data_IF_829474637533
#
_entry.id   IF_829474637533
#
_cell.length_a   1.000
_cell.length_b   1.000
_cell.length_c   1.000
_cell.angle_alpha   90.00
_cell.angle_beta   90.00
_cell.angle_gamma   90.00
#
_symmetry.space_group_name_H-M   'P 1'
#
loop_
_entity.id
_entity.type
_entity.pdbx_description
1 polymer ?
#
# COMPACT_ATOMS: atom_id res chain seq x y z
N UNK A 1 29.23 -25.49 48.10
CA UNK A 1 27.94 -25.77 48.79
C UNK A 1 27.25 -25.12 48.57
N UNK A 2 25.83 -25.33 48.49
CA UNK A 2 24.36 -24.53 48.32
C UNK A 2 24.53 -23.56 47.24
N UNK A 3 23.54 -24.08 46.63
CA UNK A 3 22.52 -23.83 45.61
C UNK A 3 21.56 -21.85 46.18
N UNK A 4 21.22 -21.20 45.11
CA UNK A 4 20.59 -20.42 45.54
C UNK A 4 19.59 -19.88 43.69
N UNK A 5 18.16 -21.03 43.09
CA UNK A 5 17.49 -20.83 42.70
C UNK A 5 16.46 -19.41 42.75
N UNK A 6 16.39 -18.60 42.12
CA UNK A 6 15.02 -18.30 42.10
C UNK A 6 14.88 -16.68 40.80
N UNK A 7 13.76 -17.23 39.88
CA UNK A 7 13.00 -17.03 38.91
C UNK A 7 12.66 -15.61 39.18
N UNK A 8 12.65 -14.87 37.95
CA UNK A 8 11.76 -13.52 37.87
C UNK A 8 11.12 -13.64 36.50
N UNK A 9 9.98 -14.34 36.49
CA UNK A 9 9.16 -13.95 34.94
C UNK A 9 9.27 -12.72 34.68
N UNK A 10 9.35 -11.74 33.70
CA UNK A 10 8.96 -10.49 33.23
C UNK A 10 7.61 -10.92 32.32
N UNK A 11 6.54 -10.75 33.33
CA UNK A 11 5.26 -10.63 32.67
C UNK A 11 5.08 -9.41 31.64
N UNK A 12 4.65 -9.26 29.95
CA UNK A 12 4.05 -8.52 29.61
C UNK A 12 2.85 -7.76 30.32
N UNK A 13 3.10 -6.55 30.34
CA UNK A 13 1.85 -5.43 31.05
C UNK A 13 1.49 -4.68 29.21
N UNK A 14 0.78 -5.28 28.58
CA UNK A 14 -0.07 -5.04 27.67
C UNK A 14 -1.27 -3.97 28.69
N UNK A 15 -1.57 -3.23 28.53
CA UNK A 15 -2.59 -2.31 28.95
C UNK A 15 -4.03 -2.78 28.56
N UNK A 16 -4.92 -2.69 29.44
CA UNK A 16 -6.24 -3.46 29.29
C UNK A 16 -6.86 -2.16 28.00
N UNK A 17 -6.67 -1.36 28.41
CA UNK A 17 -7.28 0.17 27.19
C UNK A 17 -6.91 -0.17 26.04
N UNK A 18 -5.88 -0.40 25.75
CA UNK A 18 -5.11 -0.34 24.10
C UNK A 18 -5.72 -1.41 23.68
N UNK A 19 -5.73 -2.71 23.92
CA UNK A 19 -6.30 -4.10 23.43
C UNK A 19 -8.07 -4.12 23.87
N UNK A 20 -8.61 -3.09 23.99
CA UNK A 20 -10.13 -2.98 23.56
C UNK A 20 -10.20 -1.80 22.46
N UNK A 21 -9.12 -0.84 22.43
CA UNK A 21 -9.63 0.39 21.58
C UNK A 21 -9.35 -0.75 20.13
N UNK A 22 -8.34 -1.33 20.19
CA UNK A 22 -7.72 -2.14 18.78
C UNK A 22 -8.87 -3.04 18.30
N UNK A 23 -8.90 -3.58 19.28
CA UNK A 23 -10.46 -4.83 18.48
C UNK A 23 -11.77 -4.37 18.19
N UNK A 24 -12.54 -3.04 18.74
CA UNK A 24 -13.02 -2.32 18.09
C UNK A 24 -13.02 -1.95 16.75
N UNK A 25 -11.81 -0.95 16.57
CA UNK A 25 -10.93 -0.83 15.22
C UNK A 25 -11.29 -1.50 14.18
N UNK A 26 -11.18 -3.05 14.36
CA UNK A 26 -11.16 -3.94 13.55
C UNK A 26 -12.61 -4.38 13.43
N UNK A 27 -13.14 -4.35 14.65
CA UNK A 27 -15.06 -4.49 14.07
C UNK A 27 -15.25 -3.86 13.30
N UNK A 28 -15.10 -2.45 13.39
CA UNK A 28 -15.38 -1.36 12.50
C UNK A 28 -15.09 -1.85 11.08
N UNK A 29 -13.54 -2.02 10.54
CA UNK A 29 -13.08 -2.01 9.72
C UNK A 29 -13.87 -3.30 9.11
N UNK A 30 -14.13 -4.34 9.94
CA UNK A 30 -14.31 -5.49 8.98
C UNK A 30 -15.83 -5.25 8.80
N UNK A 31 -16.63 -4.76 9.91
CA UNK A 31 -17.93 -4.14 9.17
C UNK A 31 -18.66 -3.16 7.63
N UNK A 32 -17.21 -2.98 7.66
CA UNK A 32 -17.08 -1.75 7.16
C UNK A 32 -16.84 -1.94 5.64
N UNK A 33 -15.75 -3.04 5.32
CA UNK A 33 -14.99 -4.25 4.16
C UNK A 33 -16.61 -4.75 3.94
N UNK A 34 -17.12 -5.54 4.92
CA UNK A 34 -18.66 -6.41 4.48
C UNK A 34 -19.44 -5.48 3.99
N UNK A 35 -19.93 -4.29 4.41
CA UNK A 35 -20.82 -3.38 3.55
C UNK A 35 -20.20 -2.68 2.31
N UNK A 36 -19.34 -2.66 2.19
CA UNK A 36 -18.51 -2.34 0.92
C UNK A 36 -18.72 -3.16 -0.12
N UNK A 37 -18.79 -4.57 0.45
CA UNK A 37 -18.61 -5.60 -1.14
C UNK A 37 -17.80 -6.84 -1.11
N UNK A 38 -16.87 -6.08 0.07
CA UNK A 38 -15.28 -7.31 0.47
C UNK A 38 -16.02 -8.63 0.26
N UNK A 39 -15.66 -9.78 -0.69
CA UNK A 39 -15.48 -10.62 0.24
C UNK A 39 -14.07 -11.59 0.65
N UNK A 40 -14.39 -12.20 1.69
CA UNK A 40 -12.98 -12.76 2.50
C UNK A 40 -13.84 -13.80 3.21
N UNK A 41 -14.34 -14.59 2.94
CA UNK A 41 -14.65 -16.00 3.74
C UNK A 41 -13.76 -16.89 3.61
N UNK A 42 -13.44 -17.29 5.07
CA UNK A 42 -12.09 -18.07 5.29
C UNK A 42 -11.11 -17.29 5.37
N UNK A 43 -10.96 -16.09 5.41
CA UNK A 43 -9.59 -15.13 5.78
C UNK A 43 -10.11 -14.71 7.32
N UNK A 44 -8.89 -14.64 7.94
CA UNK A 44 -8.92 -13.59 9.16
C UNK A 44 -7.73 -12.69 8.96
N UNK A 45 -8.15 -11.37 9.44
CA UNK A 45 -7.14 -10.32 9.49
C UNK A 45 -6.73 -10.18 11.25
N UNK A 46 -4.94 -10.81 11.14
CA UNK A 46 -4.37 -11.22 12.83
C UNK A 46 -3.03 -10.33 12.00
N UNK A 47 -2.66 -8.75 12.41
CA UNK A 47 -1.62 -8.20 12.62
C UNK A 47 -0.37 -8.66 13.16
N UNK A 48 0.60 -8.96 12.83
CA UNK A 48 2.05 -9.09 13.75
C UNK A 48 2.59 -7.62 14.43
N UNK A 49 2.86 -8.08 15.51
CA UNK A 49 3.70 -6.63 15.93
C UNK A 49 4.83 -6.59 15.07
N UNK A 50 5.49 -7.49 14.24
CA UNK A 50 6.61 -6.62 13.30
C UNK A 50 6.06 -6.47 12.12
N UNK A 51 5.05 -7.09 11.36
CA UNK A 51 4.96 -6.45 10.07
C UNK A 51 3.47 -5.30 9.79
N UNK A 52 2.56 -4.89 11.10
CA UNK A 52 1.62 -4.33 11.48
C UNK A 52 0.69 -4.72 9.72
N UNK A 53 0.48 -6.07 9.67
CA UNK A 53 -0.01 -6.79 8.55
C UNK A 53 -0.28 -8.47 9.42
N UNK A 54 -0.96 -9.40 8.40
CA UNK A 54 -1.48 -10.31 8.68
C UNK A 54 -2.59 -10.91 8.11
N UNK A 55 -3.09 -11.77 7.36
CA UNK A 55 -4.01 -12.37 6.82
C UNK A 55 -3.72 -14.15 7.20
N UNK A 56 -4.58 -14.80 7.58
CA UNK A 56 -4.37 -16.17 8.15
C UNK A 56 -6.04 -16.61 7.44
N UNK A 57 -5.26 -17.91 6.73
CA UNK A 57 -6.53 -18.81 6.35
C UNK A 57 -7.08 -19.62 7.23
N UNK A 58 -8.39 -19.29 7.85
CA UNK A 58 -9.33 -19.96 9.10
C UNK A 58 -10.03 -21.65 7.93
N UNK A 59 -9.44 -21.85 6.92
CA UNK A 59 -9.80 -22.87 6.17
C UNK A 59 -8.88 -23.37 4.89
N UNK A 60 -9.08 -24.31 4.73
CA UNK A 60 -8.21 -24.99 3.20
C UNK A 60 -8.44 -23.93 1.94
N UNK A 61 -7.71 -22.91 1.11
CA UNK A 61 -8.26 -23.05 0.05
C UNK A 61 -7.24 -23.88 -1.37
N UNK A 62 -8.06 -24.09 -2.45
CA UNK A 62 -7.26 -25.10 -3.39
C UNK A 62 -6.51 -23.57 -4.00
N UNK A 63 -5.47 -24.29 -4.96
CA UNK A 63 -4.95 -23.84 -6.05
C UNK A 63 -5.53 -23.08 -6.93
N UNK A 64 -5.48 -21.93 -7.42
CA UNK A 64 -6.29 -21.39 -8.70
C UNK A 64 -7.33 -20.46 -7.89
N UNK A 65 -7.97 -20.70 -6.93
CA UNK A 65 -9.15 -20.02 -6.79
C UNK A 65 -9.09 -18.63 -5.83
N UNK A 66 -9.89 -18.10 -5.79
CA UNK A 66 -9.88 -16.68 -4.91
C UNK A 66 -10.56 -16.89 -3.67
N UNK A 67 -9.05 -16.15 -3.00
CA UNK A 67 -8.80 -16.45 -1.33
C UNK A 67 -10.09 -15.28 -1.00
N UNK A 68 -9.94 -14.04 -1.38
CA UNK A 68 -10.58 -12.30 -1.17
C UNK A 68 -10.75 -11.77 -2.67
N UNK A 69 -11.91 -10.36 -2.35
CA UNK A 69 -12.19 -10.11 -3.42
C UNK A 69 -12.74 -8.72 -3.23
N UNK A 70 -11.77 -7.78 -3.36
CA UNK A 70 -12.19 -6.34 -3.34
C UNK A 70 -13.09 -5.39 -4.34
N UNK A 71 -14.33 -5.13 -3.98
CA UNK A 71 -14.42 -4.00 -5.12
C UNK A 71 -13.77 -2.63 -5.05
N UNK A 72 -13.02 -2.53 -6.56
CA UNK A 72 -12.18 -1.03 -6.58
C UNK A 72 -13.18 0.32 -6.25
N UNK A 73 -14.44 0.03 -7.27
CA UNK A 73 -15.13 1.10 -7.23
C UNK A 73 -16.21 1.59 -5.93
N UNK A 74 -15.81 0.96 -4.78
CA UNK A 74 -16.01 1.33 -3.40
C UNK A 74 -14.65 1.43 -2.40
N UNK A 75 -13.81 0.46 -2.72
CA UNK A 75 -13.18 0.55 -1.58
C UNK A 75 -12.02 0.79 -2.23
N UNK A 76 -11.28 1.03 -3.43
CA UNK A 76 -10.24 1.43 -3.74
C UNK A 76 -10.19 3.15 -3.17
N UNK A 77 -8.91 3.87 -2.93
CA UNK A 77 -8.02 4.83 -2.46
C UNK A 77 -7.07 5.31 -3.44
N UNK A 78 -7.19 5.73 -5.00
CA UNK A 78 -6.30 6.43 -5.87
C UNK A 78 -6.56 8.25 -5.68
N UNK A 79 -5.46 8.78 -6.42
CA UNK A 79 -5.36 10.04 -6.28
C UNK A 79 -6.79 10.80 -6.97
N UNK A 80 -7.42 10.12 -7.87
CA UNK A 80 -8.57 10.53 -9.32
C UNK A 80 -9.48 10.47 -8.03
N UNK A 81 -9.79 9.71 -7.19
CA UNK A 81 -11.26 9.04 -6.48
C UNK A 81 -11.24 10.53 -4.97
N UNK A 82 -9.65 10.74 -4.67
CA UNK A 82 -9.49 11.87 -3.59
C UNK A 82 -10.06 13.07 -4.12
N UNK A 83 -9.55 13.51 -5.18
CA UNK A 83 -9.69 14.49 -5.74
C UNK A 83 -11.21 14.97 -6.26
N UNK A 84 -11.82 13.92 -6.64
CA UNK A 84 -13.36 13.84 -6.93
C UNK A 84 -14.40 14.02 -5.65
N UNK A 85 -13.95 14.57 -4.07
CA UNK A 85 -14.63 14.63 -2.92
C UNK A 85 -14.51 16.33 -3.01
N UNK A 86 -15.40 17.01 -2.44
CA UNK A 86 -15.62 18.54 -2.02
C UNK A 86 -15.01 18.55 -0.65
N UNK A 87 -14.55 17.95 0.01
CA UNK A 87 -13.73 18.02 1.16
C UNK A 87 -12.13 18.27 0.68
N UNK A 88 -11.37 17.21 0.00
CA UNK A 88 -10.28 17.12 -0.50
C UNK A 88 -10.06 18.48 -1.18
N UNK A 89 -11.24 19.08 -2.51
CA UNK A 89 -10.70 20.04 -3.02
C UNK A 89 -10.82 21.06 -2.28
N UNK A 90 -11.90 21.32 -0.90
CA UNK A 90 -11.67 22.58 -0.40
C UNK A 90 -10.24 22.67 0.56
N UNK A 91 -9.40 21.79 0.30
CA UNK A 91 -8.44 21.81 0.93
C UNK A 91 -6.93 22.25 0.05
N UNK A 92 -7.49 22.38 -1.11
CA UNK A 92 -6.52 23.14 -1.97
C UNK A 92 -5.51 22.67 -1.94
N UNK A 93 -5.13 21.08 -2.65
CA UNK A 93 -3.94 20.09 -2.03
C UNK A 93 -2.81 20.92 -3.00
N UNK A 94 -1.49 20.78 -2.79
CA UNK A 94 -0.29 20.57 -3.81
C UNK A 94 -0.81 19.42 -5.13
N UNK A 95 -1.19 20.11 -6.50
CA UNK A 95 -1.03 19.40 -7.23
C UNK A 95 -0.21 18.47 -7.74
N UNK A 96 -0.41 17.33 -8.91
CA UNK A 96 0.92 16.41 -9.17
C UNK A 96 1.61 17.16 -9.82
N UNK A 97 1.81 18.15 -10.43
CA UNK A 97 2.42 19.07 -11.24
C UNK A 97 3.90 20.03 -9.98
N UNK A 98 3.23 20.27 -9.04
CA UNK A 98 3.99 20.80 -7.95
C UNK A 98 4.74 20.08 -7.33
N UNK A 99 4.31 18.36 -7.22
CA UNK A 99 4.84 17.82 -6.69
C UNK A 99 6.04 17.20 -7.75
N UNK A 100 5.94 17.03 -8.94
CA UNK A 100 6.76 16.88 -9.96
C UNK A 100 7.50 17.83 -10.27
N UNK A 101 7.46 18.85 -9.99
CA UNK A 101 8.29 19.84 -10.25
C UNK A 101 9.19 20.21 -8.84
N UNK A 102 9.15 19.70 -8.05
CA UNK A 102 9.86 19.74 -6.53
C UNK A 102 10.94 18.39 -6.36
N UNK A 103 10.42 17.38 -6.88
CA UNK A 103 11.15 15.97 -7.38
C UNK A 103 12.11 16.14 -8.13
N UNK A 104 11.85 17.14 -9.25
CA UNK A 104 12.73 17.60 -10.61
C UNK A 104 13.87 18.22 -9.50
N UNK A 105 13.23 18.68 -9.74
CA UNK A 105 14.24 20.36 -9.04
C UNK A 105 15.47 19.48 -7.86
N UNK A 106 15.12 18.47 -7.39
CA UNK A 106 15.91 17.31 -6.17
C UNK A 106 16.80 16.26 -7.64
N UNK A 107 16.50 15.98 -8.58
CA UNK A 107 17.33 15.34 -9.51
C UNK A 107 16.14 13.86 -9.10
N UNK A 108 15.38 13.85 -8.98
CA UNK A 108 14.08 12.56 -9.17
C UNK A 108 13.32 13.20 -10.01
N UNK A 109 13.56 11.96 -11.11
CA UNK A 109 12.92 12.26 -12.17
C UNK A 109 11.79 10.77 -12.98
N UNK A 110 11.19 10.47 -11.36
CA UNK A 110 10.43 9.07 -11.53
C UNK A 110 9.02 9.88 -11.71
N UNK A 111 8.28 9.23 -12.34
CA UNK A 111 7.00 9.62 -12.98
C UNK A 111 6.12 8.53 -11.82
N UNK A 112 6.45 7.61 -11.32
CA UNK A 112 5.49 6.66 -10.21
C UNK A 112 5.97 6.93 -9.09
N UNK A 113 6.94 7.32 -8.71
CA UNK A 113 6.96 8.13 -7.08
C UNK A 113 6.41 9.47 -7.45
N UNK A 114 6.40 10.20 -8.41
CA UNK A 114 5.48 11.45 -8.56
C UNK A 114 3.95 11.33 -7.68
N UNK A 115 3.37 10.00 -8.62
CA UNK A 115 2.13 9.71 -8.45
C UNK A 115 2.03 9.36 -6.78
N UNK A 116 2.71 8.43 -6.40
CA UNK A 116 3.51 7.58 -5.16
C UNK A 116 2.42 9.28 -3.85
N UNK A 117 3.78 10.02 -4.06
CA UNK A 117 3.74 11.06 -3.20
C UNK A 117 2.78 11.80 -3.53
N UNK A 118 2.22 12.21 -4.36
CA UNK A 118 0.92 12.84 -4.82
C UNK A 118 -0.28 12.19 -4.31
N UNK A 119 -0.47 11.14 -4.48
CA UNK A 119 -1.39 9.91 -3.57
C UNK A 119 -1.08 10.48 -2.29
N UNK A 120 0.27 10.20 -1.36
CA UNK A 120 -0.01 10.44 0.02
C UNK A 120 0.24 11.46 0.32
N UNK A 121 0.10 12.38 -0.08
CA UNK A 121 -0.75 13.97 0.28
C UNK A 121 -1.92 13.83 0.32
N UNK A 122 -2.95 13.39 -0.61
CA UNK A 122 -4.35 13.42 -0.54
C UNK A 122 -4.74 12.16 1.02
N UNK A 123 -3.97 11.63 0.47
CA UNK A 123 -4.29 10.22 1.68
C UNK A 123 -4.26 10.93 3.10
N UNK A 124 -3.02 12.15 3.34
CA UNK A 124 -3.28 12.80 4.57
C UNK A 124 -3.74 13.95 4.68
N UNK A 125 -4.58 14.51 3.40
CA UNK A 125 -5.81 15.14 3.43
C UNK A 125 -7.01 14.58 4.13
N UNK A 126 -7.27 13.30 3.52
CA UNK A 126 -8.56 12.56 3.79
C UNK A 126 -8.32 11.65 5.51
N UNK A 127 -7.15 11.28 5.81
CA UNK A 127 -6.89 11.28 7.28
C UNK A 127 -7.48 12.57 8.38
N UNK A 128 -7.42 13.67 7.98
CA UNK A 128 -7.81 14.99 8.86
C UNK A 128 -9.48 15.15 8.56
N UNK A 129 -9.98 14.24 7.92
CA UNK A 129 -11.69 14.52 7.31
C UNK A 129 -12.34 13.35 8.17
N UNK A 130 -12.82 14.21 9.39
CA UNK A 130 -13.61 13.55 10.38
C UNK A 130 -15.18 12.76 10.27
N UNK A 131 -15.43 13.20 8.59
CA UNK A 131 -16.08 12.35 8.25
C UNK A 131 -15.34 11.08 7.20
N UNK A 132 -14.97 11.10 7.02
CA UNK A 132 -14.02 10.08 5.70
C UNK A 132 -14.76 8.88 6.07
N UNK A 133 -15.20 8.38 4.93
CA UNK A 133 -15.73 7.04 4.99
C UNK A 133 -14.66 6.29 4.86
N UNK A 134 -13.51 6.01 5.03
CA UNK A 134 -12.02 5.64 4.90
C UNK A 134 -11.74 5.48 6.03
N UNK A 135 -12.33 6.02 7.33
CA UNK A 135 -12.03 6.47 8.86
C UNK A 135 -11.92 4.52 9.55
N UNK A 136 -12.53 3.72 9.50
CA UNK A 136 -12.53 2.39 9.89
C UNK A 136 -11.16 1.90 9.59
N UNK A 137 -10.85 2.34 8.14
CA UNK A 137 -9.71 1.70 7.46
C UNK A 137 -8.25 2.53 7.89
N UNK A 138 -8.26 4.02 8.13
CA UNK A 138 -7.34 4.78 8.34
C UNK A 138 -6.83 4.35 9.88
N UNK A 139 -7.70 3.81 10.41
CA UNK A 139 -7.73 3.83 12.33
C UNK A 139 -7.28 2.25 12.85
N UNK A 140 -7.06 1.12 11.87
CA UNK A 140 -6.36 0.17 12.15
C UNK A 140 -4.83 0.09 11.49
N UNK A 141 -4.95 1.58 11.10
CA UNK A 141 -3.40 1.02 10.20
C UNK A 141 -2.29 1.62 11.60
N UNK A 142 -1.04 1.61 11.43
CA UNK A 142 -0.41 1.85 12.84
C UNK A 142 -0.23 3.61 12.48
N UNK A 143 0.77 3.76 13.74
CA UNK A 143 0.78 5.75 13.66
C UNK A 143 1.43 5.19 14.66
N UNK A 144 3.06 5.77 14.66
CA UNK A 144 3.44 6.26 12.75
C UNK A 144 3.61 5.03 12.18
N UNK A 145 3.24 4.83 10.85
CA UNK A 145 3.17 4.21 9.96
C UNK A 145 4.31 3.06 10.01
N UNK A 146 5.38 3.21 10.19
CA UNK A 146 6.66 2.43 11.02
C UNK A 146 7.41 3.00 11.93
N UNK A 147 7.80 2.56 12.89
CA UNK A 147 8.28 3.09 14.40
C UNK A 147 10.23 2.60 13.92
N UNK A 148 10.47 3.38 13.45
CA UNK A 148 11.70 3.97 12.85
C UNK A 148 12.70 3.52 14.39
N UNK A 149 12.12 3.77 15.58
CA UNK A 149 12.88 3.57 17.15
C UNK A 149 12.89 2.18 16.92
N UNK A 150 11.98 1.87 16.80
CA UNK A 150 12.25 -0.15 17.25
C UNK A 150 13.00 -0.58 16.00
N UNK A 151 12.74 -0.19 14.75
CA UNK A 151 13.38 -0.63 13.45
C UNK A 151 14.99 -0.98 13.71
N UNK A 152 15.54 0.46 14.31
CA UNK A 152 16.92 0.62 14.28
C UNK A 152 17.32 -0.34 15.40
N UNK A 153 16.79 -0.07 16.49
CA UNK A 153 16.77 -0.67 17.98
C UNK A 153 17.11 -1.97 17.67
N UNK A 154 16.70 -2.97 16.33
CA UNK A 154 16.48 -4.23 16.15
C UNK A 154 17.96 -4.70 15.15
N UNK A 155 18.28 -3.65 14.10
CA UNK A 155 18.64 -4.00 12.95
C UNK A 155 20.40 -2.69 13.11
N UNK A 156 20.83 -2.33 14.19
CA UNK A 156 21.83 -1.32 14.46
C UNK A 156 22.93 -2.60 14.57
N UNK A 157 23.06 -3.35 15.10
CA UNK A 157 23.96 -4.24 15.20
C UNK A 157 24.13 -5.02 13.81
N UNK A 158 23.30 -4.92 12.88
CA UNK A 158 23.13 -6.01 11.79
C UNK A 158 23.78 -5.15 10.37
N UNK A 159 23.17 -4.07 10.62
CA UNK A 159 23.53 -3.05 9.40
C UNK A 159 25.02 -2.57 9.57
N UNK A 160 25.89 -2.26 8.17
CA UNK A 160 27.25 -1.38 8.36
C UNK A 160 26.92 0.34 8.78
N UNK A 161 28.07 0.42 8.92
CA UNK A 161 27.45 2.05 9.19
C UNK A 161 27.21 3.05 7.81
N UNK A 162 27.36 2.80 6.45
CA UNK A 162 27.15 3.30 5.20
C UNK A 162 25.40 2.99 5.40
N UNK A 163 24.88 1.91 5.57
CA UNK A 163 23.72 1.35 5.64
C UNK A 163 23.10 1.82 6.67
N UNK A 164 23.20 2.20 8.04
CA UNK A 164 23.05 2.91 8.46
C UNK A 164 22.89 4.57 8.21
N UNK A 165 23.36 5.56 7.50
CA UNK A 165 23.34 6.60 6.92
C UNK A 165 22.91 6.31 6.20
N UNK A 166 22.40 5.63 5.02
CA UNK A 166 21.56 6.01 4.00
C UNK A 166 20.53 5.65 4.52
N UNK A 167 19.79 4.74 5.58
CA UNK A 167 18.45 5.04 6.04
C UNK A 167 17.97 6.37 6.68
N UNK A 168 19.07 6.70 7.59
CA UNK A 168 18.69 7.94 7.86
C UNK A 168 18.38 9.23 7.18
N UNK A 169 19.42 9.33 5.74
CA UNK A 169 19.19 10.04 4.94
C UNK A 169 17.98 9.96 4.27
N UNK A 170 17.35 8.72 4.18
CA UNK A 170 16.31 8.70 3.44
C UNK A 170 14.82 8.83 4.23
N UNK A 171 15.12 9.24 5.78
CA UNK A 171 13.85 9.89 6.34
C UNK A 171 14.05 10.83 6.45
N UNK A 172 15.30 11.93 6.26
CA UNK A 172 15.59 13.12 6.10
C UNK A 172 14.88 13.89 5.33
N UNK A 173 15.63 13.31 3.89
CA UNK A 173 15.33 13.70 2.44
C UNK A 173 14.03 13.46 2.80
N UNK A 174 13.00 12.83 2.84
CA UNK A 174 11.39 12.67 2.41
C UNK A 174 10.71 13.72 3.60
N UNK A 175 11.31 13.83 4.61
CA UNK A 175 10.75 14.88 5.86
C UNK A 175 10.91 16.32 5.38
N UNK A 176 11.92 16.54 4.90
CA UNK A 176 12.43 17.79 4.13
C UNK A 176 11.31 17.97 2.70
N UNK A 177 11.22 17.11 1.69
CA UNK A 177 10.53 17.01 0.56
C UNK A 177 8.95 17.38 1.33
N UNK A 178 8.34 16.82 2.23
CA UNK A 178 7.13 16.76 2.75
C UNK A 178 6.73 17.85 3.15
N UNK A 179 7.82 18.66 3.90
CA UNK A 179 7.91 20.04 4.57
C UNK A 179 7.47 20.79 3.91
N UNK A 180 8.10 20.99 2.36
CA UNK A 180 8.09 22.36 1.70
C UNK A 180 6.80 22.01 0.49
N UNK A 181 5.85 21.06 0.48
CA UNK A 181 5.23 20.45 -0.48
C UNK A 181 3.89 20.80 1.09
N UNK A 182 3.61 20.65 2.47
CA UNK A 182 3.00 21.16 3.29
C UNK A 182 2.71 22.79 3.24
N UNK A 183 4.33 23.64 3.11
CA UNK A 183 4.36 24.78 3.36
C UNK A 183 3.79 25.29 2.00
N UNK A 184 3.37 25.09 0.49
CA UNK A 184 2.56 25.40 -0.11
C UNK A 184 1.35 25.07 -0.01
N UNK A 185 0.68 23.76 0.88
CA UNK A 185 -0.25 23.63 1.02
C UNK A 185 -1.43 24.68 2.18
N UNK A 186 -0.45 25.14 3.14
CA UNK A 186 -0.90 26.19 3.89
C UNK A 186 -1.72 25.38 5.05
N UNK A 187 -2.48 26.76 6.08
CA UNK A 187 -2.73 26.19 7.45
C UNK A 187 -3.89 25.45 6.93
N UNK A 188 -4.74 25.17 6.15
CA UNK A 188 -5.78 24.41 5.80
C UNK A 188 -4.95 22.70 5.83
N UNK A 189 -3.82 22.48 5.45
CA UNK A 189 -3.24 21.24 4.81
C UNK A 189 -2.74 20.53 6.37
N UNK A 190 -2.85 18.64 6.08
CA UNK A 190 -2.31 18.13 7.50
C UNK A 190 -1.33 18.60 8.12
N UNK A 191 -0.55 18.04 8.97
CA UNK A 191 0.51 18.49 9.96
C UNK A 191 1.55 17.13 8.92
N UNK A 192 3.03 17.80 8.97
CA UNK A 192 3.68 17.29 8.61
C UNK A 192 4.31 15.85 9.01
N UNK A 193 3.69 15.13 10.50
CA UNK A 193 3.75 13.89 10.66
C UNK A 193 2.87 13.10 9.67
N UNK A 194 1.61 13.81 9.41
CA UNK A 194 0.74 12.76 8.93
C UNK A 194 0.67 12.83 7.62
N UNK A 195 1.45 13.58 6.76
CA UNK A 195 1.63 13.46 5.68
C UNK A 195 3.32 12.65 5.77
N UNK A 196 4.19 12.32 6.45
CA UNK A 196 4.90 11.35 6.56
C UNK A 196 4.91 10.45 6.83
N UNK A 197 3.25 9.91 8.06
CA UNK A 197 2.66 8.56 8.32
C UNK A 197 2.12 8.12 6.76
N UNK A 198 1.55 9.06 6.04
CA UNK A 198 0.66 8.86 4.92
C UNK A 198 1.78 8.35 3.64
N UNK A 199 2.57 8.96 3.49
CA UNK A 199 3.86 8.43 2.60
C UNK A 199 4.75 7.17 2.81
N UNK A 200 4.93 6.97 4.54
CA UNK A 200 5.16 5.17 4.83
C UNK A 200 4.24 4.26 4.55
N UNK A 201 2.69 5.00 4.95
CA UNK A 201 1.81 3.80 4.81
C UNK A 201 1.45 3.96 2.81
N UNK A 202 1.13 4.52 2.18
CA UNK A 202 1.16 4.47 0.90
C UNK A 202 2.45 3.80 0.38
N UNK A 203 3.67 4.28 0.58
CA UNK A 203 5.01 3.47 -0.30
C UNK A 203 5.26 2.09 -0.04
N UNK A 204 4.51 1.92 1.32
CA UNK A 204 4.76 -0.03 2.07
C UNK A 204 3.45 -0.65 1.81
N UNK A 205 2.25 -0.08 1.44
CA UNK A 205 1.11 -1.02 1.21
C UNK A 205 0.42 -0.79 -0.50
N UNK A 206 0.89 0.28 -0.81
CA UNK A 206 0.20 0.45 -2.36
C UNK A 206 0.38 -1.02 -3.41
N UNK A 207 -0.33 -0.95 -4.25
CA UNK A 207 -0.15 -1.74 -5.05
C UNK A 207 -0.48 -0.86 -6.59
N UNK A 208 -0.10 -1.40 -7.50
CA UNK A 208 -0.34 -0.76 -8.76
C UNK A 208 -1.00 -1.00 -9.91
N UNK A 209 -2.54 -0.75 -9.58
CA UNK A 209 -3.99 -1.11 -9.99
C UNK A 209 -4.22 -0.21 -10.88
N UNK A 210 -5.34 -1.33 -12.30
CA UNK A 210 -5.96 -0.11 -13.39
C UNK A 210 -6.81 0.95 -13.01
N UNK A 211 -6.22 2.00 -13.15
CA UNK A 211 -6.85 3.16 -12.77
C UNK A 211 -8.78 3.32 -13.00
N UNK A 212 -8.97 2.37 -14.31
CA UNK A 212 -10.40 2.50 -14.70
C UNK A 212 -10.38 0.81 -15.02
N UNK A 213 -11.04 -0.04 -14.87
CA UNK A 213 -11.49 -1.37 -15.66
C UNK A 213 -10.71 -2.14 -15.44
N UNK A 214 -10.55 -3.33 -16.47
CA UNK A 214 -9.87 -4.00 -16.32
C UNK A 214 -8.50 -4.49 -17.33
N UNK A 215 -7.36 -4.72 -16.99
CA UNK A 215 -6.75 -5.25 -17.73
C UNK A 215 -6.83 -5.56 -19.09
N UNK A 216 -6.61 -5.13 -20.57
CA UNK A 216 -7.12 -5.64 -21.24
C UNK A 216 -6.28 -6.89 -21.94
N UNK A 217 -6.71 -7.84 -22.46
CA UNK A 217 -6.63 -9.28 -22.25
C UNK A 217 -5.49 -10.21 -22.78
N UNK A 218 -4.70 -8.64 -23.67
CA UNK A 218 -3.21 -9.10 -24.43
C UNK A 218 -2.21 -9.35 -22.98
N UNK A 219 -3.00 -8.40 -22.11
CA UNK A 219 -1.88 -8.07 -20.61
C UNK A 219 -1.77 -9.28 -19.90
N UNK A 220 -2.59 -9.92 -19.60
CA UNK A 220 -3.15 -11.00 -18.76
C UNK A 220 -3.55 -9.74 -17.50
N UNK A 221 -4.55 -10.69 -16.68
CA UNK A 221 -5.45 -9.93 -15.38
C UNK A 221 -4.16 -10.54 -13.82
N UNK A 222 -3.04 -10.81 -14.45
CA UNK A 222 -2.02 -11.31 -13.51
C UNK A 222 -1.41 -9.89 -13.09
N UNK A 223 -1.61 -9.05 -11.99
CA UNK A 223 -0.50 -7.77 -11.62
C UNK A 223 0.28 -9.18 -10.37
N UNK A 224 1.65 -9.36 -10.80
CA UNK A 224 2.13 -9.29 -10.14
C UNK A 224 2.99 -8.28 -9.17
N UNK A 225 3.12 -8.93 -7.91
CA UNK A 225 3.87 -8.07 -7.02
C UNK A 225 5.13 -6.92 -7.49
N UNK A 226 5.77 -7.82 -8.31
CA UNK A 226 7.14 -7.88 -9.13
C UNK A 226 6.65 -6.28 -10.02
N UNK A 227 5.49 -6.04 -9.93
CA UNK A 227 5.13 -4.47 -10.69
C UNK A 227 5.96 -3.06 -10.53
N UNK A 228 7.19 -3.52 -9.81
CA UNK A 228 7.99 -2.21 -9.79
C UNK A 228 8.93 -2.32 -11.30
N UNK A 229 9.09 -3.46 -11.60
CA UNK A 229 9.98 -4.02 -12.37
C UNK A 229 8.84 -4.10 -13.81
N UNK A 230 7.91 -4.56 -13.76
CA UNK A 230 7.35 -4.40 -15.13
C UNK A 230 6.21 -2.84 -15.19
N UNK A 231 6.31 -2.15 -14.17
CA UNK A 231 6.16 -0.74 -14.62
C UNK A 231 6.97 0.06 -16.09
N UNK A 232 8.38 -1.18 -15.72
CA UNK A 232 9.41 0.00 -17.03
C UNK A 232 9.26 -0.63 -18.19
N UNK A 233 8.58 -2.18 -17.92
CA UNK A 233 8.28 -2.59 -19.17
C UNK A 233 6.63 -2.55 -19.56
N UNK A 234 5.70 -1.65 -18.60
CA UNK A 234 4.25 -1.31 -19.38
C UNK A 234 4.31 0.04 -19.52
N UNK A 235 5.32 0.66 -19.27
CA UNK A 235 5.71 2.50 -19.72
C UNK A 235 6.45 2.15 -21.18
N UNK A 236 7.13 1.50 -21.13
CA UNK A 236 7.70 1.15 -22.83
C UNK A 236 6.91 0.21 -23.61
N UNK A 237 6.03 -0.49 -23.06
CA UNK A 237 5.16 -1.12 -24.04
C UNK A 237 3.86 -0.05 -24.45
N UNK A 238 3.45 0.96 -23.26
CA UNK A 238 2.00 1.84 -23.59
C UNK A 238 2.96 2.94 -24.29
N UNK A 239 3.93 3.51 -24.13
CA UNK A 239 5.10 4.23 -25.52
C UNK A 239 5.20 4.00 -26.55
N UNK A 240 5.64 2.77 -26.67
CA UNK A 240 5.40 2.41 -27.97
C UNK A 240 4.01 1.78 -28.60
N UNK A 241 3.35 1.31 -28.10
CA UNK A 241 2.03 1.34 -28.43
C UNK A 241 1.26 2.35 -28.30
N UNK A 242 1.46 3.57 -27.59
CA UNK A 242 0.79 4.84 -28.01
C UNK A 242 1.55 5.43 -29.33
N UNK A 243 2.65 4.99 -29.71
CA UNK A 243 3.09 5.57 -30.66
C UNK A 243 2.83 4.77 -32.24
N UNK A 244 2.72 3.52 -31.68
CA UNK A 244 2.48 2.99 -33.19
C UNK A 244 0.88 2.70 -33.66
N UNK A 245 0.37 3.12 -32.06
CA UNK A 245 -1.77 3.53 -32.42
C UNK A 245 -1.54 4.91 -32.62
N UNK A 246 -0.87 6.32 -32.63
CA UNK A 246 -1.43 7.47 -33.27
C UNK A 246 -0.70 6.91 -35.01
N UNK A 247 0.07 5.74 -35.19
CA UNK A 247 0.51 5.77 -36.50
C UNK A 247 -0.65 5.21 -37.35
N UNK A 248 -1.65 4.13 -36.39
CA UNK A 248 -2.26 2.92 -37.34
C UNK A 248 -3.72 4.28 -37.04
N UNK A 249 -4.12 4.88 -35.54
CA UNK A 249 -5.66 5.52 -35.51
C UNK A 249 -5.72 7.05 -36.71
N UNK A 250 -4.82 7.37 -36.98
CA UNK A 250 -4.43 8.16 -37.95
C UNK A 250 -4.53 7.74 -39.55
N UNK A 251 -4.85 6.65 -39.70
CA UNK A 251 -5.45 5.66 -41.03
C UNK A 251 -6.61 4.65 -40.68
N UNK A 252 -7.18 4.34 -39.40
CA UNK A 252 -8.14 3.44 -39.21
C UNK A 252 -9.03 4.13 -37.76
N UNK A 253 -9.39 4.76 -37.73
CA UNK A 253 -10.11 5.57 -36.55
C UNK A 253 -11.00 4.67 -35.60
N UNK A 254 -10.31 4.43 -34.62
CA UNK A 254 -11.15 3.39 -33.99
C UNK A 254 -10.38 4.05 -32.83
N UNK A 255 -10.02 4.79 -31.80
CA UNK A 255 -9.48 5.13 -30.54
C UNK A 255 -9.52 5.01 -29.26
N UNK A 256 -10.82 4.25 -28.96
CA UNK A 256 -11.37 4.27 -27.64
C UNK A 256 -11.35 3.32 -26.59
N UNK A 257 -10.28 2.75 -27.36
CA UNK A 257 -9.92 1.08 -26.07
C UNK A 257 -8.60 1.29 -25.16
N UNK A 258 -7.90 1.75 -26.16
CA UNK A 258 -6.33 1.85 -25.78
C UNK A 258 -6.40 2.43 -24.74
N UNK A 259 -6.84 4.09 -24.68
CA UNK A 259 -6.73 5.23 -23.53
C UNK A 259 -6.72 5.59 -22.14
N UNK A 260 -7.31 4.16 -22.00
CA UNK A 260 -7.92 4.01 -20.39
C UNK A 260 -7.36 2.85 -19.53
N UNK A 261 -6.02 2.23 -19.88
CA UNK A 261 -5.85 1.12 -19.37
C UNK A 261 -3.84 1.90 -18.95
N UNK A 262 -4.11 2.74 -17.34
CA UNK A 262 -3.07 3.03 -16.97
C UNK A 262 -2.90 2.19 -15.49
N UNK A 263 -1.94 1.83 -14.92
CA UNK A 263 -1.72 1.51 -13.35
C UNK A 263 -1.25 2.84 -12.55
N UNK A 264 -2.14 3.22 -11.77
CA UNK A 264 -2.08 3.67 -10.69
C UNK A 264 -1.93 3.27 -9.41
N UNK A 265 -0.71 4.32 -8.61
CA UNK A 265 -0.91 3.61 -7.27
C UNK A 265 -2.15 3.82 -6.64
N UNK A 266 -2.27 2.38 -5.24
CA UNK A 266 -4.18 2.13 -4.98
C UNK A 266 -3.70 1.80 -3.87
N UNK A 267 -4.05 1.97 -2.81
CA UNK A 267 -4.52 1.64 -1.56
C UNK A 267 -5.61 0.90 -1.31
N UNK A 268 -5.74 -0.28 -1.42
CA UNK A 268 -7.06 -1.34 -1.39
C UNK A 268 -7.02 -2.26 0.25
N UNK A 269 -8.16 -1.38 0.95
CA UNK A 269 -8.20 -2.34 2.23
C UNK A 269 -8.52 -3.35 2.52
N UNK A 270 -7.97 -4.46 2.90
CA UNK A 270 -7.60 -5.81 3.14
C UNK A 270 -7.12 -6.58 2.34
N UNK A 271 -6.89 -6.06 1.34
CA UNK A 271 -5.75 -6.18 0.01
C UNK A 271 -4.53 -6.10 0.70
N UNK A 272 -4.37 -4.77 0.80
CA UNK A 272 -3.35 -4.46 1.66
C UNK A 272 -2.56 -4.98 3.03
N UNK A 273 -3.14 -5.76 4.11
CA UNK A 273 -2.91 -6.60 4.91
C UNK A 273 -2.27 -7.74 4.52
N UNK A 274 -1.94 -8.20 3.37
CA UNK A 274 -1.39 -9.09 3.07
C UNK A 274 0.25 -9.28 3.52
N UNK A 275 0.34 -10.11 4.49
CA UNK A 275 1.70 -10.18 5.28
C UNK A 275 3.07 -10.66 3.91
N UNK A 276 4.76 -10.55 4.62
CA UNK A 276 5.29 -10.74 4.03
C UNK A 276 5.45 -12.19 4.41
N UNK A 277 6.19 -13.51 3.06
CA UNK A 277 6.30 -14.79 3.35
C UNK A 277 7.76 -15.03 2.36
N UNK A 278 8.44 -15.77 3.05
CA UNK A 278 9.84 -16.26 2.35
C UNK A 278 8.92 -16.78 0.54
N UNK A 279 8.32 -17.09 0.32
CA UNK A 279 7.87 -17.56 -1.09
C UNK A 279 5.98 -17.38 -0.98
N UNK A 280 5.70 -16.54 -2.03
CA UNK A 280 4.52 -16.28 -2.23
C UNK A 280 3.40 -17.32 -2.47
N UNK A 281 2.35 -17.66 -1.78
CA UNK A 281 1.40 -18.37 -1.81
C UNK A 281 0.07 -17.73 -2.47
N UNK A 282 0.37 -16.31 -2.80
CA UNK A 282 -0.97 -15.57 -3.27
C UNK A 282 -0.14 -14.94 -4.31
N UNK A 283 -0.97 -14.72 -5.66
CA UNK A 283 -1.08 -13.25 -6.21
C UNK A 283 -2.37 -12.14 -6.62
N UNK A 284 -2.02 -11.05 -6.84
CA UNK A 284 -3.29 -10.12 -7.29
C UNK A 284 -3.83 -10.21 -8.75
N UNK A 285 -4.63 -10.10 -8.69
CA UNK A 285 -5.47 -10.22 -9.88
C UNK A 285 -6.11 -9.03 -9.81
N UNK A 286 -6.75 -8.54 -11.37
CA UNK A 286 -8.24 -7.94 -11.43
C UNK A 286 -9.06 -8.27 -12.32
N UNK A 287 -10.15 -8.79 -11.49
CA UNK A 287 -11.27 -9.62 -12.14
C UNK A 287 -12.52 -9.05 -12.53
N UNK A 288 -13.47 -8.74 -13.60
CA UNK A 288 -14.78 -8.18 -13.15
C UNK A 288 -15.75 -9.12 -12.89
N UNK A 289 -16.03 -8.54 -12.08
CA UNK A 289 -17.61 -9.16 -10.90
C UNK A 289 -18.74 -8.74 -10.67
N UNK A 290 -19.71 -9.02 -12.22
CA UNK A 290 -20.62 -8.94 -12.55
C UNK A 290 -21.47 -7.16 -11.81
N UNK A 291 -22.33 -7.31 -10.44
CA UNK A 291 -22.69 -6.21 -9.89
C UNK A 291 -22.00 -5.58 -9.13
N UNK A 292 -20.81 -6.08 -8.44
CA UNK A 292 -19.62 -5.32 -8.03
C UNK A 292 -18.56 -4.41 -8.61
N UNK A 293 -18.83 -4.54 -10.14
CA UNK A 293 -17.60 -4.20 -10.92
C UNK A 293 -16.16 -4.32 -10.79
N UNK A 294 -15.29 -3.78 -11.36
CA UNK A 294 -14.16 -4.38 -11.04
C UNK A 294 -13.51 -4.76 -9.63
N UNK A 295 -12.83 -6.02 -9.63
CA UNK A 295 -12.38 -6.23 -8.23
C UNK A 295 -11.30 -6.46 -8.02
N UNK A 296 -10.39 -6.26 -6.76
CA UNK A 296 -8.66 -6.69 -6.88
C UNK A 296 -9.24 -7.45 -6.08
N UNK A 297 -8.32 -9.21 -6.33
CA UNK A 297 -8.56 -10.15 -5.76
C UNK A 297 -7.00 -10.80 -5.64
N UNK A 298 -7.57 -11.16 -4.39
CA UNK A 298 -6.19 -12.82 -4.15
C UNK A 298 -6.54 -14.14 -4.88
N UNK A 299 -5.41 -14.33 -5.76
CA UNK A 299 -5.39 -15.73 -6.06
C UNK A 299 -4.71 -16.52 -5.26
N UNK A 300 -5.31 -18.11 -4.90
CA UNK A 300 -4.44 -19.10 -4.63
C UNK A 300 -3.11 -19.39 -5.49
N UNK A 301 -2.07 -19.41 -5.43
CA UNK A 301 -0.86 -19.92 -6.03
C UNK A 301 -0.70 -21.46 -5.79
N UNK A 302 -0.97 -22.04 -4.82
CA UNK A 302 -0.81 -23.11 -4.21
C UNK A 302 -2.16 -23.40 -3.22
N UNK A 303 -1.90 -25.06 -2.98
CA UNK A 303 -3.03 -25.05 -1.76
C UNK A 303 -2.40 -24.36 -0.70
N UNK A 304 -3.90 -23.92 0.02
CA UNK A 304 -3.30 -22.84 1.40
C UNK A 304 -4.35 -23.62 2.48
N UNK A 305 -3.66 -23.83 3.57
CA UNK A 305 -3.81 -24.80 4.77
C UNK A 305 -4.99 -24.16 5.60
N UNK A 306 -5.80 -24.22 6.41
CA UNK A 306 -6.20 -24.23 7.29
C UNK A 306 -4.78 -23.78 8.50
N UNK A 307 -5.18 -22.11 8.80
CA UNK A 307 -4.40 -22.09 9.82
C UNK A 307 -3.01 -21.30 9.29
N UNK A 308 -2.71 -21.10 8.09
CA UNK A 308 -1.46 -20.77 7.35
C UNK A 308 -1.50 -19.37 6.88
N UNK A 309 -0.42 -18.98 7.06
CA UNK A 309 -0.73 -17.48 6.68
C UNK A 309 -0.92 -17.29 5.03
N UNK A 310 -1.13 -16.01 4.57
CA UNK A 310 -1.61 -15.87 3.14
C UNK A 310 -0.79 -14.64 2.93
N UNK A 311 0.34 -14.46 1.79
CA UNK A 311 1.38 -13.55 1.86
C UNK A 311 2.50 -13.67 0.39
N UNK A 312 2.81 -12.64 0.45
CA UNK A 312 3.54 -12.47 -0.41
C UNK A 312 5.05 -12.21 -0.34
N UNK A 313 5.89 -13.07 -1.55
CA UNK A 313 7.05 -12.90 -1.02
C UNK A 313 7.48 -10.67 -1.75
N UNK A 314 7.68 -9.88 -0.67
CA UNK A 314 7.68 -8.96 -0.66
C UNK A 314 9.19 -8.69 -1.40
N UNK A 315 9.53 -7.69 -2.59
CA UNK A 315 10.58 -7.18 -3.32
C UNK A 315 11.88 -7.20 -2.90
N UNK A 316 13.34 -8.09 -2.75
CA UNK A 316 14.20 -7.71 -2.25
C UNK A 316 15.04 -7.07 -2.96
N UNK A 317 15.29 -6.38 -4.33
CA UNK A 317 15.70 -6.02 -5.57
C UNK A 317 15.92 -4.91 -4.77
N UNK A 318 15.82 -4.19 -4.14
CA UNK A 318 16.28 -2.62 -3.52
C UNK A 318 17.40 -2.99 -2.52
N UNK A 319 18.23 -1.76 -2.23
CA UNK A 319 18.89 -1.75 -1.22
C UNK A 319 18.66 -2.36 0.35
N UNK A 320 19.43 -2.78 1.43
CA UNK A 320 18.82 -3.31 2.97
C UNK A 320 18.17 -1.90 3.74
N UNK A 321 18.86 -0.50 3.47
CA UNK A 321 18.31 0.55 4.36
C UNK A 321 16.79 1.32 3.41
N UNK A 322 17.20 1.04 2.20
CA UNK A 322 15.32 0.96 1.61
C UNK A 322 14.64 0.31 1.94
N UNK A 323 14.82 -0.89 1.55
CA UNK A 323 13.66 -1.83 2.35
C UNK A 323 13.20 -1.85 4.18
N UNK A 324 14.25 -1.47 4.74
CA UNK A 324 13.82 -0.76 5.92
C UNK A 324 13.42 0.01 5.83
N UNK A 325 13.68 1.13 5.31
CA UNK A 325 12.73 2.59 5.26
C UNK A 325 11.44 2.36 4.16
N UNK A 326 11.59 0.93 3.93
CA UNK A 326 9.80 1.15 3.08
C UNK A 326 9.07 0.08 4.13
N UNK A 327 9.27 -0.83 4.28
CA UNK A 327 8.58 -1.74 5.32
C UNK A 327 8.69 -1.97 6.60
N UNK A 328 9.80 -1.18 6.84
CA UNK A 328 10.00 -1.18 8.57
C UNK A 328 10.72 -2.61 8.70
N UNK A 329 10.96 -4.19 7.93
CA UNK A 329 11.47 -5.04 8.36
C UNK A 329 12.19 -5.95 7.37
N UNK A 330 13.36 -6.43 7.25
CA UNK A 330 13.63 -7.07 6.02
C UNK A 330 13.51 -8.31 6.02
N UNK A 331 12.96 -8.37 4.33
CA UNK A 331 12.25 -9.72 3.93
C UNK A 331 13.58 -11.19 3.52
N UNK A 332 13.75 -10.99 4.95
CA UNK A 332 15.58 -12.33 4.97
C UNK A 332 14.53 -14.12 4.44
#
# INVERSE_FOLDING_TARGET
MLHYISTTTSASSSSPSSAATGKEAYEALMKFLTSSGATFEGVAVRPSAEQCRGLIATQTFREGTTILSVPMTTLSITADRLLNTDFIRSLNPPTRDDVRRLLMARGVNDPVLCDQVHLALLVAGERINVHSPFAPYFDVLPYPAIDDTAVIQRYKDVLDPTQLLEWDDHQRDWVTVLRALTDQWGNGGPPVEVCYWAWRTVLSRMHMLPDRGLAPADVGSSLHYSALATYGRAERQTRIMKRLRATIGAVFGSDGVAEDYRLVPTLLPLLDMVDHLPSSNVSVEVQPRGDRGSCGELQALREIQAGEHIGFSFNRSQGIPFTLYRFGFLPL
#
